data_IF_274675719868
#
_entry.id   IF_274675719868
#
_cell.length_a   1.000
_cell.length_b   1.000
_cell.length_c   1.000
_cell.angle_alpha   90.00
_cell.angle_beta   90.00
_cell.angle_gamma   90.00
#
_symmetry.space_group_name_H-M   'P 1'
#
loop_
_entity.id
_entity.type
_entity.pdbx_description
1 polymer ?
#
# COMPACT_ATOMS: atom_id res chain seq x y z
N UNK A 1 7.28 -22.87 17.72
CA UNK A 1 6.01 -23.02 17.12
C UNK A 1 5.37 -21.77 16.30
N UNK A 2 6.23 -20.06 16.71
CA UNK A 2 5.56 -18.80 16.20
C UNK A 2 6.67 -18.46 15.55
N UNK A 3 7.47 -18.36 14.66
CA UNK A 3 8.14 -17.64 13.53
C UNK A 3 6.93 -18.18 11.99
N UNK A 4 6.28 -19.74 11.99
CA UNK A 4 5.80 -19.25 10.96
C UNK A 4 4.27 -18.16 10.66
N UNK A 5 4.10 -17.72 12.05
CA UNK A 5 2.68 -17.02 11.86
C UNK A 5 2.87 -15.39 11.50
N UNK A 6 4.00 -15.42 12.06
CA UNK A 6 4.39 -14.15 11.89
C UNK A 6 4.96 -13.87 10.02
N UNK A 7 5.58 -14.51 9.39
CA UNK A 7 6.01 -14.83 8.12
C UNK A 7 4.58 -14.60 7.64
N UNK A 8 3.83 -15.37 8.08
CA UNK A 8 1.67 -15.27 7.01
C UNK A 8 1.87 -14.45 6.92
N UNK A 9 1.30 -13.39 8.48
CA UNK A 9 1.05 -12.21 8.52
C UNK A 9 1.43 -10.93 7.60
N UNK A 10 2.51 -11.11 7.75
CA UNK A 10 3.61 -10.13 6.89
C UNK A 10 3.22 -10.46 5.39
N UNK A 11 3.72 -11.37 4.70
CA UNK A 11 3.56 -11.58 3.30
C UNK A 11 1.89 -11.26 3.09
N UNK A 12 1.24 -11.56 3.81
CA UNK A 12 -0.50 -11.11 3.41
C UNK A 12 -0.87 -9.84 3.52
N UNK A 13 -0.21 -8.97 4.28
CA UNK A 13 0.01 -7.79 4.30
C UNK A 13 0.43 -7.21 3.17
N UNK A 14 1.94 -7.69 2.26
CA UNK A 14 2.29 -7.40 1.33
C UNK A 14 1.95 -7.20 -0.02
N UNK A 15 1.28 -8.46 -0.10
CA UNK A 15 0.25 -8.73 -1.00
C UNK A 15 -0.66 -7.79 -1.27
N UNK A 16 -1.51 -7.78 -0.48
CA UNK A 16 -2.49 -6.92 0.06
C UNK A 16 -2.29 -5.76 -0.46
N UNK A 17 -1.01 -5.33 -0.04
CA UNK A 17 -0.96 -3.69 -0.45
C UNK A 17 -0.31 -3.55 -1.63
N UNK A 18 0.50 -4.56 -2.48
CA UNK A 18 0.58 -4.14 -3.56
C UNK A 18 -0.59 -4.94 -4.82
N UNK A 19 -1.53 -5.52 -4.66
CA UNK A 19 -3.05 -5.68 -5.21
C UNK A 19 -3.40 -4.18 -5.41
N UNK A 20 -3.48 -3.79 -3.93
CA UNK A 20 -4.38 -2.05 -3.78
C UNK A 20 -3.35 -1.29 -4.80
N UNK A 21 -2.14 -0.86 -4.20
CA UNK A 21 -0.98 -0.51 -5.08
C UNK A 21 -1.01 -0.45 -6.73
N UNK A 22 -1.16 -1.64 -7.41
CA UNK A 22 -1.76 -1.94 -8.50
C UNK A 22 -3.08 -1.20 -9.15
N UNK A 23 -4.19 -1.43 -8.53
CA UNK A 23 -5.33 -0.66 -8.83
C UNK A 23 -5.33 0.67 -8.92
N UNK A 24 -4.69 1.37 -7.99
CA UNK A 24 -4.10 2.80 -7.76
C UNK A 24 -3.04 3.74 -8.53
N UNK A 25 -2.06 2.57 -9.50
CA UNK A 25 -1.53 2.49 -10.81
C UNK A 25 -2.26 2.16 -12.24
N UNK A 26 -3.10 1.22 -12.25
CA UNK A 26 -4.26 1.74 -13.01
C UNK A 26 -5.07 2.91 -13.31
N UNK A 27 -5.42 3.79 -12.33
CA UNK A 27 -6.22 4.66 -11.92
C UNK A 27 -5.42 5.86 -12.36
N UNK A 28 -3.81 5.88 -11.91
CA UNK A 28 -2.98 6.71 -11.91
C UNK A 28 -3.12 7.27 -13.83
N UNK A 29 -2.96 6.13 -14.42
CA UNK A 29 -2.44 5.46 -15.70
C UNK A 29 -3.98 6.02 -16.66
N UNK A 30 -4.87 5.87 -15.87
CA UNK A 30 -6.08 6.66 -16.77
C UNK A 30 -6.08 7.85 -16.85
N UNK A 31 -5.86 8.31 -15.55
CA UNK A 31 -6.03 10.19 -15.55
C UNK A 31 -4.70 10.57 -16.85
N UNK A 32 -3.96 9.89 -16.58
CA UNK A 32 -2.46 10.47 -17.52
C UNK A 32 -3.20 10.57 -19.22
N UNK A 33 -4.07 9.11 -19.00
CA UNK A 33 -4.61 9.08 -20.48
C UNK A 33 -5.10 10.14 -21.19
N UNK A 34 -6.39 10.55 -19.84
CA UNK A 34 -7.56 11.29 -19.75
C UNK A 34 -7.21 13.17 -20.06
N UNK A 35 -5.64 13.08 -19.44
CA UNK A 35 -5.07 14.37 -19.48
C UNK A 35 -4.13 14.48 -21.14
N UNK A 36 -3.89 13.64 -21.61
CA UNK A 36 -3.46 13.39 -23.09
C UNK A 36 -4.44 13.56 -24.03
N UNK A 37 -5.47 12.89 -23.70
CA UNK A 37 -6.63 12.70 -24.94
C UNK A 37 -7.46 13.92 -24.53
N UNK A 38 -7.86 14.14 -24.03
CA UNK A 38 -9.19 15.22 -23.15
C UNK A 38 -8.41 16.39 -22.84
N UNK A 39 -7.52 16.69 -22.70
CA UNK A 39 -6.69 18.25 -22.39
C UNK A 39 -6.65 18.33 -20.94
N UNK A 40 -5.96 19.43 -20.52
CA UNK A 40 -5.63 19.86 -18.92
C UNK A 40 -6.93 20.08 -18.45
N UNK A 41 -7.39 19.33 -17.19
CA UNK A 41 -8.33 20.01 -16.11
C UNK A 41 -7.96 19.45 -15.10
N UNK A 42 -7.79 20.33 -13.91
CA UNK A 42 -7.51 20.47 -12.84
C UNK A 42 -7.96 18.93 -11.56
N UNK A 43 -8.90 18.22 -12.06
CA UNK A 43 -9.09 16.94 -11.73
C UNK A 43 -8.46 15.80 -12.01
N UNK A 44 -7.71 16.12 -13.19
CA UNK A 44 -6.68 14.59 -13.77
C UNK A 44 -5.61 15.15 -13.58
N UNK A 45 -5.27 16.39 -13.18
CA UNK A 45 -3.74 16.83 -12.23
C UNK A 45 -3.41 16.09 -10.51
N UNK A 46 -4.72 16.20 -10.38
CA UNK A 46 -5.05 16.24 -9.03
C UNK A 46 -5.13 14.63 -8.84
N UNK A 47 -5.87 14.09 -9.70
CA UNK A 47 -6.18 12.45 -9.47
C UNK A 47 -5.11 11.66 -10.12
N UNK A 48 -3.92 12.11 -10.79
CA UNK A 48 -2.82 11.48 -11.42
C UNK A 48 -2.08 11.70 -10.30
N UNK A 49 -1.66 12.60 -9.82
CA UNK A 49 -1.00 13.07 -8.11
C UNK A 49 -1.50 12.07 -6.94
N UNK A 50 -2.56 12.15 -6.67
CA UNK A 50 -3.10 11.53 -5.57
C UNK A 50 -2.93 9.64 -5.72
N UNK A 51 -3.37 9.39 -6.79
CA UNK A 51 -3.41 7.89 -7.21
C UNK A 51 -1.39 7.04 -7.56
N UNK A 52 -0.63 8.89 -7.98
CA UNK A 52 0.91 8.22 -7.88
C UNK A 52 1.12 7.71 -6.91
N UNK A 53 1.16 9.03 -5.72
CA UNK A 53 1.23 8.73 -3.86
C UNK A 53 0.68 7.55 -3.49
N UNK A 54 -0.67 7.37 -3.81
CA UNK A 54 -1.37 5.85 -3.60
C UNK A 54 -0.75 4.29 -3.84
N UNK A 55 -0.01 4.36 -5.20
CA UNK A 55 1.04 3.82 -5.87
C UNK A 55 1.94 3.49 -5.36
N UNK A 56 3.18 4.74 -5.02
CA UNK A 56 4.34 4.62 -4.22
C UNK A 56 4.14 4.30 -3.06
N UNK A 57 2.95 4.85 -2.03
CA UNK A 57 3.22 3.82 -0.85
C UNK A 57 2.99 2.88 -0.76
N UNK A 58 1.75 2.39 -1.01
CA UNK A 58 1.02 0.53 -1.01
C UNK A 58 2.05 -0.25 -2.07
N UNK A 59 2.29 -0.12 -3.80
CA UNK A 59 3.25 -0.71 -4.21
C UNK A 59 4.57 -0.60 -3.55
N UNK A 60 5.36 0.11 -3.55
CA UNK A 60 6.44 0.22 -2.94
C UNK A 60 6.58 0.03 -1.92
N UNK A 61 5.68 0.04 -0.62
CA UNK A 61 5.59 0.04 0.32
C UNK A 61 5.01 -1.84 0.61
N UNK A 62 4.88 -2.49 -0.03
CA UNK A 62 4.55 -3.99 -0.53
C UNK A 62 5.59 -4.33 -1.00
N UNK A 63 6.60 -3.51 -2.01
CA UNK A 63 7.56 -4.70 -1.45
C UNK A 63 8.25 -3.99 -1.42
N UNK A 64 8.74 -3.35 -0.64
CA UNK A 64 9.53 -2.96 0.76
C UNK A 64 9.22 -4.28 1.81
N UNK A 65 8.18 -4.43 2.26
CA UNK A 65 8.07 -4.84 2.81
C UNK A 65 8.53 -6.36 2.80
N UNK A 66 7.88 -6.81 1.60
CA UNK A 66 8.31 -8.23 1.15
C UNK A 66 9.74 -8.42 1.33
N UNK A 67 10.89 -7.13 1.01
CA UNK A 67 12.16 -7.37 1.32
C UNK A 67 12.61 -7.02 2.93
N UNK A 68 11.87 -6.63 3.46
CA UNK A 68 11.69 -7.16 4.96
C UNK A 68 12.24 -5.84 5.38
N UNK A 69 11.96 -4.79 5.12
CA UNK A 69 12.69 -3.36 5.30
C UNK A 69 11.26 -2.66 6.17
N UNK A 70 11.84 -1.82 7.07
CA UNK A 70 11.37 -1.71 7.94
C UNK A 70 9.88 -0.11 7.49
N UNK A 71 10.71 0.59 6.52
CA UNK A 71 10.00 1.31 5.61
C UNK A 71 9.09 0.81 4.87
N UNK A 72 8.94 -0.12 4.66
CA UNK A 72 7.68 -0.66 3.81
C UNK A 72 6.37 -0.80 4.98
N UNK A 73 6.85 -1.08 5.96
CA UNK A 73 5.43 -1.27 6.76
C UNK A 73 4.77 0.01 7.55
N UNK A 74 5.54 1.41 7.03
CA UNK A 74 5.49 2.62 7.10
C UNK A 74 4.85 3.42 6.33
N UNK A 75 5.04 2.87 5.32
CA UNK A 75 4.83 3.70 3.77
C UNK A 75 3.17 2.83 3.10
N UNK A 76 3.15 1.21 4.00
CA UNK A 76 1.85 0.66 3.72
C UNK A 76 1.06 1.04 4.79
N UNK A 77 1.19 1.24 5.81
CA UNK A 77 0.00 2.11 6.92
C UNK A 77 -0.13 3.43 6.59
N UNK A 78 0.34 3.96 5.91
CA UNK A 78 0.37 5.71 5.49
C UNK A 78 -0.55 5.38 4.45
N UNK A 79 -0.40 4.87 3.24
CA UNK A 79 -0.69 4.30 1.90
C UNK A 79 -2.27 4.11 2.18
N UNK A 80 -2.70 3.08 3.12
CA UNK A 80 -3.68 2.54 3.48
C UNK A 80 -4.80 3.44 4.02
N UNK A 81 -3.72 4.22 4.98
CA UNK A 81 -5.09 5.44 5.87
C UNK A 81 -5.55 6.70 4.49
N UNK A 82 -4.44 7.07 3.80
CA UNK A 82 -4.95 7.56 3.00
C UNK A 82 -5.77 7.29 1.50
N UNK A 83 -5.74 6.08 1.45
CA UNK A 83 -6.73 5.24 0.45
C UNK A 83 -8.22 5.40 1.25
N UNK A 84 -8.22 5.02 2.52
CA UNK A 84 -9.35 5.11 3.14
C UNK A 84 -10.36 6.31 3.13
N UNK A 85 -9.25 7.54 3.60
CA UNK A 85 -9.96 9.24 3.73
C UNK A 85 -10.52 9.00 2.19
N UNK A 86 -9.65 9.08 1.22
CA UNK A 86 -9.80 9.27 -0.25
C UNK A 86 -11.71 8.49 -0.82
N UNK A 87 -11.83 7.08 0.12
CA UNK A 87 -13.02 6.90 -0.13
C UNK A 87 -14.06 7.63 0.91
N UNK A 88 -13.57 7.98 1.74
CA UNK A 88 -14.59 8.67 2.27
C UNK A 88 -14.75 10.10 1.90
N UNK A 89 -14.39 10.85 1.77
CA UNK A 89 -14.04 12.01 1.24
C UNK A 89 -14.97 11.79 -0.55
N UNK A 90 -15.01 10.68 -1.32
CA UNK A 90 -15.35 10.62 -2.34
C UNK A 90 -16.66 10.88 -2.52
N UNK A 91 -17.75 11.76 -2.27
CA UNK A 91 -18.90 11.85 -2.36
C UNK A 91 -19.19 13.07 -3.57
N UNK A 92 -20.30 13.03 -4.61
CA UNK A 92 -20.52 13.56 -5.47
C UNK A 92 -19.55 14.21 -6.61
N UNK A 93 -19.32 15.39 -6.78
CA UNK A 93 -18.55 16.15 -8.09
C UNK A 93 -16.88 15.49 -7.35
N UNK A 94 -16.50 15.79 -5.74
CA UNK A 94 -15.15 15.44 -5.40
C UNK A 94 -14.61 14.15 -6.14
N UNK A 95 -15.63 12.70 -6.39
CA UNK A 95 -15.40 11.61 -6.86
C UNK A 95 -14.89 11.92 -7.65
N UNK A 96 -14.75 12.51 -8.69
CA UNK A 96 -13.76 12.76 -10.10
C UNK A 96 -12.41 13.09 -9.72
N UNK A 97 -11.97 13.70 -8.53
CA UNK A 97 -10.58 14.05 -8.44
C UNK A 97 -9.87 12.74 -7.70
N UNK A 98 -10.63 12.22 -7.04
CA UNK A 98 -9.95 10.83 -7.04
C UNK A 98 -9.78 9.14 -7.78
N UNK A 99 -10.94 9.23 -8.23
CA UNK A 99 -11.43 8.22 -9.07
C UNK A 99 -11.67 8.37 -10.64
N UNK A 100 -11.02 7.53 -11.18
CA UNK A 100 -10.44 7.95 -13.26
C UNK A 100 -12.45 7.71 -13.56
N UNK A 101 -12.37 8.01 -14.30
CA UNK A 101 -14.00 7.65 -15.19
C UNK A 101 -13.61 7.52 -16.92
N UNK A 102 -14.28 6.38 -16.95
CA UNK A 102 -14.41 5.55 -18.46
C UNK A 102 -15.48 5.86 -19.13
N UNK A 103 -15.65 6.87 -20.20
CA UNK A 103 -17.20 6.84 -20.69
C UNK A 103 -18.32 7.17 -20.18
N UNK A 104 -18.04 8.06 -18.97
CA UNK A 104 -18.63 8.85 -17.96
C UNK A 104 -19.01 8.13 -16.48
N UNK A 105 -18.46 6.95 -16.62
CA UNK A 105 -18.95 5.97 -15.51
C UNK A 105 -17.49 5.83 -14.69
N UNK A 106 -17.21 5.62 -13.90
CA UNK A 106 -15.96 5.35 -12.78
C UNK A 106 -15.52 4.12 -12.94
N UNK A 107 -14.08 4.16 -13.07
CA UNK A 107 -13.60 2.77 -13.11
C UNK A 107 -13.66 1.78 -12.39
N UNK A 108 -13.84 2.03 -10.92
CA UNK A 108 -14.84 1.51 -10.07
C UNK A 108 -16.55 1.41 -10.44
N UNK A 109 -17.03 0.27 -11.41
CA UNK A 109 -17.93 0.44 -11.75
C UNK A 109 -19.11 -0.13 -10.50
N UNK A 110 -18.74 -1.38 -9.84
CA UNK A 110 -19.07 -1.62 -9.05
C UNK A 110 -19.12 -1.37 -7.54
N UNK A 111 -20.32 -1.29 -6.81
CA UNK A 111 -19.84 -1.12 -5.19
C UNK A 111 -19.48 -2.60 -4.66
N UNK A 112 -19.41 -3.90 -5.25
CA UNK A 112 -18.73 -4.88 -4.61
C UNK A 112 -17.42 -4.81 -5.19
N UNK A 113 -16.64 -4.27 -6.11
CA UNK A 113 -15.40 -3.80 -6.26
C UNK A 113 -15.09 -2.87 -5.66
N UNK A 114 -15.31 -1.81 -5.33
CA UNK A 114 -15.21 -0.75 -3.92
C UNK A 114 -15.22 -1.50 -2.97
N UNK A 115 -15.76 -2.40 -2.32
CA UNK A 115 -16.24 -2.92 -0.96
C UNK A 115 -14.79 -3.63 -1.26
N UNK A 116 -14.87 -4.66 -2.32
CA UNK A 116 -13.44 -5.71 -2.45
C UNK A 116 -12.17 -4.90 -1.88
N UNK A 117 -12.07 -3.60 -2.41
CA UNK A 117 -10.98 -2.47 -2.46
C UNK A 117 -10.91 -2.10 -1.03
N UNK A 118 -11.80 -1.61 -0.47
CA UNK A 118 -11.74 -1.07 0.83
C UNK A 118 -11.50 -2.06 1.81
N UNK A 119 -12.17 -3.70 1.52
CA UNK A 119 -11.84 -4.81 2.46
C UNK A 119 -10.30 -5.00 2.30
N UNK A 120 -9.95 -5.37 1.52
CA UNK A 120 -8.05 -5.61 1.16
C UNK A 120 -7.31 -4.22 1.43
N UNK A 121 -7.89 -2.59 1.20
CA UNK A 121 -7.12 -1.63 2.12
C UNK A 121 -7.52 -2.38 3.55
N UNK A 122 -7.93 -2.30 4.24
CA UNK A 122 -8.46 -2.19 5.75
C UNK A 122 -7.72 -3.51 6.21
N UNK A 123 -7.67 -4.90 5.58
CA UNK A 123 -7.14 -6.13 6.10
C UNK A 123 -5.52 -5.81 6.14
N UNK A 124 -4.72 -5.22 5.03
CA UNK A 124 -3.62 -4.74 4.77
C UNK A 124 -3.06 -4.03 5.62
N UNK A 125 -3.94 -2.75 6.25
CA UNK A 125 -3.72 -1.46 6.96
C UNK A 125 -3.68 -2.63 8.81
N UNK A 126 -4.58 -3.75 9.07
CA UNK A 126 -4.51 -4.58 10.20
C UNK A 126 -3.50 -4.94 10.26
N UNK A 127 -2.86 -5.84 8.85
CA UNK A 127 -2.15 -6.88 9.08
C UNK A 127 -0.46 -6.24 9.33
N UNK A 128 -0.37 -5.39 8.62
CA UNK A 128 0.83 -4.07 8.68
C UNK A 128 0.87 -3.63 10.10
N UNK A 129 0.22 -3.10 11.00
CA UNK A 129 0.25 -2.51 12.18
C UNK A 129 0.18 -3.83 13.36
N UNK A 130 -0.24 -5.13 13.29
CA UNK A 130 0.05 -6.25 14.04
C UNK A 130 1.56 -6.70 14.37
N UNK A 131 1.43 -7.06 16.00
CA UNK A 131 2.72 -7.18 16.68
C UNK A 131 3.50 -8.44 15.47
N UNK A 132 2.99 -9.13 14.98
CA UNK A 132 3.97 -10.37 14.41
C UNK A 132 4.53 -9.84 13.03
N UNK A 133 3.79 -8.69 12.12
CA UNK A 133 4.54 -8.08 11.24
C UNK A 133 5.98 -7.17 11.40
N UNK A 134 5.61 -6.62 13.02
CA UNK A 134 6.92 -6.05 13.48
C UNK A 134 8.27 -7.34 13.85
N UNK A 135 7.43 -7.93 14.60
CA UNK A 135 8.70 -9.12 15.31
C UNK A 135 8.99 -9.88 13.70
N UNK A 136 8.46 -10.07 12.45
CA UNK A 136 9.14 -10.71 11.66
C UNK A 136 10.28 -9.73 10.79
N UNK A 137 10.33 -8.35 10.77
CA UNK A 137 11.16 -7.48 10.43
C UNK A 137 12.20 -7.19 11.16
N UNK A 138 12.06 -7.56 12.77
CA UNK A 138 12.47 -7.19 13.49
C UNK A 138 13.73 -8.34 13.91
N UNK A 139 12.82 -10.23 13.62
CA UNK A 139 14.07 -11.01 13.13
C UNK A 139 15.24 -10.95 12.62
N UNK A 140 14.49 -10.16 11.13
CA UNK A 140 15.72 -10.03 10.10
C UNK A 140 17.40 -8.67 10.65
N UNK A 141 16.77 -8.13 11.34
CA UNK A 141 17.71 -7.00 12.19
C UNK A 141 18.44 -8.04 12.98
N UNK A 142 18.05 -8.67 13.62
CA UNK A 142 18.85 -9.56 14.71
C UNK A 142 19.66 -10.49 13.83
N UNK A 143 19.10 -11.17 12.59
CA UNK A 143 20.12 -12.25 11.56
C UNK A 143 20.87 -11.09 10.83
N UNK A 144 20.70 -9.54 10.39
CA UNK A 144 22.06 -8.67 10.32
C UNK A 144 22.80 -8.60 11.06
N UNK A 145 22.54 -8.31 11.96
CA UNK A 145 23.64 -8.15 13.23
C UNK A 145 23.82 -9.38 14.14
N UNK A 146 24.78 -9.82 13.29
CA UNK A 146 26.42 -10.75 13.95
C UNK A 146 26.72 -10.63 15.04
N UNK A 147 26.25 -11.68 16.26
CA UNK A 147 26.86 -11.15 17.60
C UNK A 147 28.39 -10.96 17.32
N UNK A 148 28.93 -9.12 17.83
CA UNK A 148 29.86 -8.41 17.44
C UNK A 148 30.84 -9.75 18.22
N UNK A 149 32.47 -9.73 17.75
CA UNK A 149 33.13 -10.50 17.88
C UNK A 149 33.90 -10.35 19.52
N UNK A 150 32.91 -9.52 20.23
CA UNK A 150 33.49 -8.79 21.92
C UNK A 150 32.83 -10.02 22.29
N UNK A 151 32.18 -10.76 22.31
CA UNK A 151 31.13 -12.54 22.96
C UNK A 151 32.17 -13.58 22.37
N UNK A 152 32.62 -13.22 21.52
CA UNK A 152 34.18 -14.92 21.44
C UNK A 152 35.39 -14.75 22.13
N UNK A 153 35.56 -14.02 22.91
CA UNK A 153 36.61 -14.34 24.09
C UNK A 153 36.39 -14.86 24.95
N UNK A 154 37.22 -16.36 24.91
CA UNK A 154 37.59 -17.35 25.81
C UNK A 154 37.49 -16.72 27.09
N UNK A 155 36.69 -16.38 28.24
CA UNK A 155 37.32 -16.41 29.56
C UNK A 155 38.41 -17.12 29.95
N UNK A 156 39.47 -17.00 29.72
CA UNK A 156 40.46 -17.32 30.63
C UNK A 156 40.53 -16.36 32.09
#
# INVERSE_FOLDING_TARGET
MGQNQSSGTAIGAAVLAILCGMRYLSEAGTFVGQLAFLGPAPQYFAGTAWNGVLTATLFVGGVLLLLRRTLGRTLVVAGTALAMVATLLANGAVRAYFFAEVDGEPLVTGEVVAFLLFVMTFAALVLSVLRPTSDWLEGRRRDDEEPSKQDRLPGW
#
